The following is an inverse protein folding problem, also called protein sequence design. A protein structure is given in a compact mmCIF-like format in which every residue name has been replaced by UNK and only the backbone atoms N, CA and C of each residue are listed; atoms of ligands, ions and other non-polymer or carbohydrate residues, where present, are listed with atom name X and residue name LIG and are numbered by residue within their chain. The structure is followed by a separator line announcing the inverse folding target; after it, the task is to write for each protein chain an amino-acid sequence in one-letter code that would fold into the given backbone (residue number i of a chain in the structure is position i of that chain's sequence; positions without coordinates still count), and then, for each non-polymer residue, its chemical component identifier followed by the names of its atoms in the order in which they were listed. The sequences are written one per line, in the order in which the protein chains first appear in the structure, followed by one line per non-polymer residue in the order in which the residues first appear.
data_IF_952257823075
#
_entry.id   IF_952257823075
#
_cell.length_a   1.000
_cell.length_b   1.000
_cell.length_c   1.000
_cell.angle_alpha   90.00
_cell.angle_beta   90.00
_cell.angle_gamma   90.00
#
_symmetry.space_group_name_H-M   'P 1'
#
loop_
_entity.id
_entity.type
_entity.pdbx_description
1 polymer ?
#
# COMPACT_ATOMS: atom_id res chain seq x y z
N UNK A 1 24.93 -38.07 -18.54
CA UNK A 1 25.14 -36.86 -17.65
C UNK A 1 24.57 -35.21 -18.05
N UNK A 2 23.34 -35.38 -17.59
CA UNK A 2 22.46 -34.36 -17.06
C UNK A 2 23.49 -33.25 -15.91
N UNK A 3 24.02 -32.64 -16.49
CA UNK A 3 23.80 -31.30 -15.38
C UNK A 3 22.24 -30.45 -15.07
N UNK A 4 22.53 -30.88 -13.81
CA UNK A 4 21.39 -30.15 -12.95
C UNK A 4 21.99 -28.77 -12.85
N UNK A 5 21.68 -27.71 -13.47
CA UNK A 5 21.68 -26.71 -13.77
C UNK A 5 20.83 -25.80 -12.08
N UNK A 6 21.92 -25.57 -10.73
CA UNK A 6 21.42 -25.23 -9.71
C UNK A 6 20.96 -23.61 -9.49
N UNK A 7 19.27 -23.52 -9.32
CA UNK A 7 18.60 -22.71 -9.78
C UNK A 7 19.25 -21.18 -9.35
N UNK A 8 19.66 -20.20 -10.21
CA UNK A 8 20.20 -19.02 -9.67
C UNK A 8 19.79 -18.46 -8.66
N UNK A 9 20.45 -18.18 -7.63
CA UNK A 9 19.71 -17.37 -6.34
C UNK A 9 18.80 -16.11 -6.87
N UNK A 10 17.57 -16.24 -6.66
CA UNK A 10 16.81 -14.93 -6.77
C UNK A 10 17.31 -13.88 -5.75
N UNK A 11 17.40 -12.59 -6.46
CA UNK A 11 17.71 -11.98 -5.77
C UNK A 11 16.55 -11.04 -4.88
N UNK A 12 16.82 -10.74 -3.82
CA UNK A 12 15.91 -10.21 -2.66
C UNK A 12 15.18 -8.60 -3.07
N UNK A 13 15.90 -8.42 -3.94
CA UNK A 13 16.41 -6.91 -3.96
C UNK A 13 14.41 -6.12 -4.49
N UNK A 14 13.89 -7.00 -5.50
CA UNK A 14 12.57 -5.86 -5.79
C UNK A 14 11.40 -6.33 -4.86
N UNK A 15 11.73 -7.36 -3.89
CA UNK A 15 10.89 -7.35 -2.63
C UNK A 15 11.11 -6.44 -1.73
N UNK A 16 12.01 -5.94 -1.12
CA UNK A 16 12.75 -5.25 -0.58
C UNK A 16 12.65 -3.80 -0.63
N UNK A 17 12.70 -3.32 -2.35
CA UNK A 17 12.03 -2.08 -3.05
C UNK A 17 10.80 -1.64 -2.59
N UNK A 18 9.77 -3.25 -2.67
CA UNK A 18 8.36 -2.55 -2.64
C UNK A 18 8.14 -2.11 -1.22
N UNK A 19 8.74 -3.49 -0.64
CA UNK A 19 8.10 -3.54 0.88
C UNK A 19 8.46 -1.68 1.40
N UNK A 20 9.75 -0.79 1.19
CA UNK A 20 10.05 0.49 1.49
C UNK A 20 8.75 1.20 0.65
N UNK A 21 8.62 0.91 -0.58
CA UNK A 21 8.01 2.13 -1.23
C UNK A 21 6.60 1.69 -0.43
N UNK A 22 5.94 0.90 -0.43
CA UNK A 22 4.20 0.44 0.75
C UNK A 22 4.74 2.11 2.23
N UNK A 23 5.77 1.27 2.57
CA UNK A 23 5.84 2.44 3.56
C UNK A 23 5.80 3.78 3.50
N UNK A 24 6.60 4.16 2.12
CA UNK A 24 6.51 5.24 1.97
C UNK A 24 5.38 6.24 1.47
N UNK A 25 5.26 5.09 0.25
CA UNK A 25 4.12 6.14 -0.74
C UNK A 25 2.26 6.42 -0.15
N UNK A 26 2.10 6.10 1.29
CA UNK A 26 0.52 6.77 1.63
C UNK A 26 1.52 7.74 2.65
N UNK A 27 3.05 8.27 3.10
CA UNK A 27 3.51 9.22 3.68
C UNK A 27 3.54 10.77 2.42
N UNK A 28 3.85 10.20 1.56
CA UNK A 28 4.47 10.92 0.24
C UNK A 28 2.58 11.35 -0.25
N UNK A 29 1.74 10.41 -0.46
CA UNK A 29 0.07 10.89 -1.10
C UNK A 29 -0.19 11.81 -0.30
N UNK A 30 0.03 12.27 0.71
CA UNK A 30 -0.72 13.19 2.19
C UNK A 30 0.25 14.60 1.99
N UNK A 31 1.72 14.25 1.75
CA UNK A 31 2.13 15.62 0.94
C UNK A 31 1.75 16.13 -0.03
N UNK A 32 1.57 15.15 -0.78
CA UNK A 32 1.16 15.77 -2.15
C UNK A 32 -0.06 16.44 -1.97
N UNK A 33 -1.16 15.99 -1.12
CA UNK A 33 -2.35 16.47 -0.61
C UNK A 33 -2.48 17.20 -0.12
N UNK A 34 -1.64 17.75 0.73
CA UNK A 34 -1.46 18.90 1.56
C UNK A 34 -1.33 20.23 1.34
N UNK A 35 -0.92 20.68 0.06
CA UNK A 35 -0.90 22.14 -0.71
C UNK A 35 -2.74 22.56 -0.82
N UNK A 36 -3.49 21.15 -1.25
CA UNK A 36 -5.06 21.27 -1.89
C UNK A 36 -6.32 21.26 -1.11
N UNK A 37 -5.44 21.77 0.65
CA UNK A 37 -5.98 21.75 1.72
C UNK A 37 -7.91 22.14 1.44
N UNK A 38 -8.30 21.38 1.89
CA UNK A 38 -10.44 21.43 2.27
C UNK A 38 -10.88 20.39 2.70
N UNK A 39 -12.23 20.25 2.80
CA UNK A 39 -13.09 19.10 3.45
C UNK A 39 -12.38 18.15 3.49
N UNK A 40 -11.71 17.59 2.66
CA UNK A 40 -11.21 15.88 2.27
C UNK A 40 -10.05 15.67 3.61
N UNK A 41 -9.12 16.51 3.55
CA UNK A 41 -8.12 17.29 4.72
C UNK A 41 -8.60 17.29 6.12
N UNK A 42 -9.68 17.46 6.51
CA UNK A 42 -10.64 17.76 7.80
C UNK A 42 -11.12 16.59 7.51
N UNK A 43 -11.78 15.95 6.93
CA UNK A 43 -12.22 13.99 7.19
C UNK A 43 -11.28 13.00 7.31
N UNK A 44 -10.24 13.75 6.68
CA UNK A 44 -9.11 13.03 7.03
C UNK A 44 -8.57 12.85 8.25
N UNK A 45 -8.64 14.20 9.46
CA UNK A 45 -8.28 14.44 10.59
C UNK A 45 -9.06 13.70 11.38
N UNK A 46 -10.39 13.89 11.19
CA UNK A 46 -11.43 13.24 11.92
C UNK A 46 -11.25 11.67 11.64
N UNK A 47 -11.06 10.82 10.80
CA UNK A 47 -10.88 9.38 10.40
C UNK A 47 -9.60 8.99 10.73
N UNK A 48 -8.41 10.23 11.29
CA UNK A 48 -7.49 9.76 11.58
C UNK A 48 -6.96 7.98 12.26
N UNK A 49 -7.51 7.57 13.27
CA UNK A 49 -7.42 6.30 13.97
C UNK A 49 -7.96 5.03 12.95
N UNK A 50 -9.14 5.36 11.89
CA UNK A 50 -9.28 4.74 10.78
C UNK A 50 -7.55 4.30 9.92
N UNK A 51 -7.44 5.45 9.52
CA UNK A 51 -5.80 5.93 8.88
C UNK A 51 -4.94 5.16 9.32
N UNK A 52 -5.01 5.27 10.99
CA UNK A 52 -3.59 5.13 11.71
C UNK A 52 -3.61 3.54 11.70
N UNK A 53 -4.85 2.62 11.36
CA UNK A 53 -5.04 0.97 12.07
C UNK A 53 -5.02 0.63 10.19
N UNK A 54 -4.85 1.40 8.95
CA UNK A 54 -4.41 1.23 7.57
C UNK A 54 -3.38 0.95 7.94
N UNK A 55 -2.46 1.75 7.90
CA UNK A 55 -1.19 2.47 7.79
C UNK A 55 -0.61 1.34 8.50
N UNK A 56 -0.77 0.75 9.61
CA UNK A 56 -0.21 -0.34 10.49
C UNK A 56 0.06 -1.33 9.48
N UNK A 57 -1.49 -1.80 9.31
CA UNK A 57 -1.46 -3.11 8.44
C UNK A 57 -0.20 -3.01 7.57
N UNK A 58 -0.33 -2.18 6.43
CA UNK A 58 0.66 -2.22 5.53
C UNK A 58 2.35 -2.23 5.70
N UNK A 59 2.51 -1.16 6.89
CA UNK A 59 3.88 -1.71 7.74
C UNK A 59 3.71 -2.90 8.39
N UNK A 60 2.65 -3.77 8.98
CA UNK A 60 3.19 -5.08 9.47
C UNK A 60 3.69 -6.08 8.64
N UNK A 61 2.92 -5.65 7.00
CA UNK A 61 2.86 -6.69 5.70
C UNK A 61 4.07 -6.22 5.37
N UNK A 62 4.84 -4.80 5.37
CA UNK A 62 5.97 -4.64 4.20
C UNK A 62 7.29 -5.03 5.20
N UNK A 63 7.09 -4.56 6.56
CA UNK A 63 7.73 -5.56 7.41
C UNK A 63 8.17 -7.10 7.39
N UNK A 64 7.12 -7.50 7.16
CA UNK A 64 7.11 -9.23 6.61
C UNK A 64 8.20 -9.68 5.02
N UNK A 65 7.97 -8.26 4.08
CA UNK A 65 8.91 -8.42 3.28
C UNK A 65 10.41 -8.05 3.26
N UNK A 66 10.89 -7.15 4.42
CA UNK A 66 12.09 -7.04 4.72
C UNK A 66 12.63 -7.39 5.55
N UNK A 67 11.90 -8.21 6.31
CA UNK A 67 12.98 -9.19 7.29
C UNK A 67 13.08 -10.96 6.92
N UNK A 68 14.53 -10.82 7.15
CA UNK A 68 15.32 -12.16 5.85
C UNK A 68 14.32 -13.42 6.73
N UNK A 69 13.45 -13.73 7.48
CA UNK A 69 12.64 -15.10 7.87
C UNK A 69 11.16 -14.21 7.89
N UNK A 70 10.77 -12.92 6.97
CA UNK A 70 9.45 -12.51 6.56
C UNK A 70 8.36 -13.38 6.36
N UNK A 71 7.25 -13.60 6.59
CA UNK A 71 6.06 -14.46 6.21
C UNK A 71 5.79 -14.24 4.41
N UNK A 72 6.04 -13.31 3.67
CA UNK A 72 5.82 -12.74 2.69
C UNK A 72 7.11 -13.05 1.35
N UNK A 73 8.19 -13.58 1.94
CA UNK A 73 9.41 -13.94 1.17
C UNK A 73 9.17 -15.42 0.70
N UNK A 74 8.21 -16.34 1.21
CA UNK A 74 8.21 -17.77 0.63
C UNK A 74 8.07 -17.78 -1.00
N UNK A 75 8.61 -18.77 -1.36
CA UNK A 75 8.27 -18.30 -3.04
C UNK A 75 6.76 -18.49 -3.55
N UNK A 76 5.74 -19.17 -3.17
CA UNK A 76 4.68 -18.62 -3.21
C UNK A 76 3.92 -17.90 -3.17
N UNK A 77 4.40 -16.70 -2.16
CA UNK A 77 3.50 -14.97 -1.77
C UNK A 77 4.46 -14.08 -2.19
N UNK A 78 5.78 -14.27 -2.64
CA UNK A 78 6.36 -13.15 -2.86
C UNK A 78 6.10 -12.30 -4.25
N UNK A 79 5.54 -13.00 -5.39
CA UNK A 79 5.71 -12.47 -6.31
C UNK A 79 3.92 -11.26 -6.54
N UNK A 80 3.20 -12.23 -6.07
CA UNK A 80 1.69 -11.67 -5.79
C UNK A 80 2.15 -10.39 -4.42
N UNK A 81 2.61 -10.88 -3.11
CA UNK A 81 2.73 -9.12 -2.34
C UNK A 81 3.73 -8.34 -2.98
N UNK A 82 5.02 -8.38 -4.39
CA UNK A 82 5.09 -7.24 -4.64
C UNK A 82 4.31 -6.10 -5.52
N UNK A 83 3.28 -7.36 -6.06
CA UNK A 83 2.69 -6.48 -7.18
C UNK A 83 1.51 -5.98 -6.02
N UNK A 84 0.73 -6.57 -5.29
CA UNK A 84 -0.01 -5.31 -4.43
C UNK A 84 0.58 -4.61 -3.51
N UNK A 85 2.18 -4.41 -3.23
CA UNK A 85 2.65 -3.71 -2.74
C UNK A 85 2.76 -2.24 -3.94
N UNK A 86 2.86 -2.47 -5.09
CA UNK A 86 2.64 -1.34 -6.24
C UNK A 86 1.65 -0.76 -6.35
N UNK A 87 0.51 -1.91 -6.10
CA UNK A 87 -0.69 -1.75 -6.77
C UNK A 87 -1.35 -0.98 -5.61
N UNK A 88 -0.98 -0.77 -4.65
CA UNK A 88 -1.72 -0.34 -3.47
C UNK A 88 -0.65 1.12 -3.62
N UNK A 89 0.59 1.18 -4.01
CA UNK A 89 1.58 2.08 -3.23
C UNK A 89 1.39 3.33 -4.40
N UNK A 90 0.96 2.71 -6.08
CA UNK A 90 0.86 3.90 -6.97
C UNK A 90 -0.36 4.33 -7.10
N UNK A 91 -1.47 3.39 -6.40
CA UNK A 91 -2.83 3.75 -6.14
C UNK A 91 -2.66 5.19 -5.16
N UNK A 92 -2.46 4.93 -4.55
CA UNK A 92 -2.24 6.40 -2.96
C UNK A 92 -1.91 7.36 -3.37
N UNK A 93 -0.47 7.35 -4.39
CA UNK A 93 -0.18 8.14 -4.60
C UNK A 93 -0.86 9.04 -5.55
N UNK A 94 -1.78 8.04 -6.70
CA UNK A 94 -2.27 8.93 -7.35
C UNK A 94 -3.67 9.26 -6.85
N UNK A 95 -4.12 8.61 -6.66
CA UNK A 95 -5.33 9.63 -5.51
C UNK A 95 -4.73 10.77 -4.69
N UNK A 96 -3.72 10.69 -3.72
CA UNK A 96 -3.52 12.06 -3.38
C UNK A 96 -3.10 13.30 -4.14
N UNK A 97 -2.36 12.98 -5.60
CA UNK A 97 -2.45 13.82 -6.60
C UNK A 97 -3.48 14.11 -7.44
N UNK A 98 -4.50 13.14 -7.66
CA UNK A 98 -5.44 13.32 -8.13
C UNK A 98 -7.40 13.68 -7.59
N UNK A 99 -7.31 13.43 -6.63
CA UNK A 99 -8.12 13.51 -5.61
C UNK A 99 -8.65 15.18 -5.78
N UNK A 100 -9.74 15.29 -6.04
CA UNK A 100 -10.48 16.89 -6.37
C UNK A 100 -10.77 17.37 -4.35
N UNK A 101 -10.44 18.29 -4.08
CA UNK A 101 -10.77 18.60 -2.76
C UNK A 101 -12.24 19.00 -2.49
N UNK A 102 -13.47 18.95 -1.78
CA UNK A 102 -14.62 19.70 -1.60
C UNK A 102 -14.74 20.99 -0.93
N UNK A 103 -14.96 22.12 -0.67
CA UNK A 103 -15.10 23.47 -0.12
C UNK A 103 -16.22 24.29 -0.99
N UNK A 104 -15.74 25.24 0.02
CA UNK A 104 -17.12 26.36 -0.01
C UNK A 104 -16.59 27.89 -0.71
N UNK A 105 -15.26 27.47 -1.43
CA UNK A 105 -14.60 28.35 -1.93
C UNK A 105 -13.77 27.94 -3.55
N UNK A 106 -13.99 28.47 -4.39
CA UNK A 106 -13.35 28.28 -5.63
C UNK A 106 -12.22 27.67 -5.64
N UNK A 107 -11.44 27.76 -4.77
CA UNK A 107 -10.15 27.99 -4.79
C UNK A 107 -9.95 26.22 -3.78
N UNK A 108 -10.66 26.22 -2.84
CA UNK A 108 -10.98 24.69 -2.30
C UNK A 108 -11.51 23.54 -3.52
N UNK A 109 -11.85 24.12 -4.56
CA UNK A 109 -12.57 22.93 -5.48
C UNK A 109 -11.38 22.29 -6.33
N UNK A 110 -10.25 22.42 -6.04
CA UNK A 110 -9.03 21.88 -7.28
C UNK A 110 -8.44 20.10 -6.05
N UNK A 111 -7.76 19.75 -7.38
CA UNK A 111 -6.91 18.48 -7.28
C UNK A 111 -5.61 19.29 -7.20
N UNK A 112 -4.32 18.40 -6.60
CA UNK A 112 -2.83 19.07 -6.91
C UNK A 112 -2.51 18.93 -8.05
N UNK A 113 -2.94 18.04 -9.13
CA UNK A 113 -2.90 17.90 -10.67
C UNK A 113 -3.62 19.52 -11.30
N UNK A 114 -4.58 19.72 -10.77
CA UNK A 114 -5.05 20.72 -11.31
C UNK A 114 -4.54 22.34 -10.74
N UNK A 115 -3.77 22.54 -9.57
CA UNK A 115 -3.04 23.46 -9.48
C UNK A 115 -1.71 23.29 -10.02
N UNK A 116 -1.24 22.20 -10.11
CA UNK A 116 -0.11 22.12 -10.98
C UNK A 116 -0.29 22.79 -12.73
N UNK A 117 -1.43 22.24 -13.20
CA UNK A 117 -1.43 22.71 -14.56
C UNK A 117 -2.09 24.22 -14.70
N UNK A 118 -2.16 24.85 -13.46
CA UNK A 118 -2.90 26.39 -13.14
C UNK A 118 -4.61 26.36 -13.98
N UNK A 119 -5.22 24.93 -13.72
CA UNK A 119 -6.58 24.89 -14.28
C UNK A 119 -7.49 24.71 -12.86
N UNK A 120 -7.74 25.62 -12.16
CA UNK A 120 -8.34 25.73 -10.81
C UNK A 120 -9.84 26.04 -11.31
N UNK A 121 -10.82 25.34 -10.50
CA UNK A 121 -12.02 26.00 -10.41
C UNK A 121 -12.78 24.80 -10.43
N UNK A 122 -14.13 24.88 -10.00
CA UNK A 122 -15.98 23.98 -9.88
C UNK A 122 -16.00 23.96 -11.20
N UNK A 123 -15.86 24.13 -12.51
CA UNK A 123 -15.76 24.01 -13.91
C UNK A 123 -14.85 23.51 -14.24
N UNK A 124 -13.69 23.46 -14.42
CA UNK A 124 -12.50 22.74 -15.34
C UNK A 124 -12.64 21.09 -15.46
N UNK A 125 -12.12 20.86 -17.01
CA UNK A 125 -12.08 19.78 -17.31
C UNK A 125 -11.27 19.04 -16.48
N UNK A 126 -9.97 19.17 -16.21
CA UNK A 126 -9.54 19.04 -15.45
C UNK A 126 -9.46 18.37 -14.38
N UNK A 127 -10.57 18.85 -13.88
CA UNK A 127 -10.88 18.38 -12.25
C UNK A 127 -11.98 17.38 -12.62
N UNK A 128 -12.68 17.06 -13.87
CA UNK A 128 -13.43 16.10 -13.89
C UNK A 128 -12.67 14.66 -14.45
N UNK A 129 -11.51 14.98 -15.16
CA UNK A 129 -10.60 14.14 -15.28
C UNK A 129 -10.10 13.70 -13.97
N UNK A 130 -9.58 14.51 -13.39
CA UNK A 130 -8.76 14.19 -11.60
C UNK A 130 -9.61 12.95 -11.13
N UNK A 131 -11.07 13.31 -10.82
CA UNK A 131 -11.82 12.89 -10.61
C UNK A 131 -12.01 11.00 -10.69
N UNK A 132 -12.02 11.06 -12.38
CA UNK A 132 -12.12 9.76 -12.92
C UNK A 132 -11.00 8.68 -12.44
N UNK A 133 -10.30 9.57 -12.70
CA UNK A 133 -8.38 9.25 -12.79
C UNK A 133 -7.99 8.61 -10.95
N UNK A 134 -9.01 9.68 -9.94
CA UNK A 134 -9.29 9.35 -8.72
C UNK A 134 -9.61 8.21 -8.34
N UNK A 135 -10.62 8.03 -8.92
CA UNK A 135 -11.95 7.22 -8.52
C UNK A 135 -11.31 5.47 -8.79
N UNK A 136 -10.57 5.18 -10.20
CA UNK A 136 -9.99 4.16 -10.55
C UNK A 136 -8.62 3.92 -9.79
N UNK A 137 -7.83 5.04 -9.88
CA UNK A 137 -6.35 4.68 -8.18
C UNK A 137 -7.32 4.12 -7.41
N UNK A 138 -7.93 4.74 -6.73
CA UNK A 138 -8.55 4.46 -5.22
C UNK A 138 -9.23 2.52 -5.47
N UNK A 139 -9.90 2.09 -6.31
CA UNK A 139 -9.95 0.80 -6.79
C UNK A 139 -8.71 0.18 -6.73
N UNK A 140 -7.53 0.43 -7.13
CA UNK A 140 -6.30 0.00 -6.93
C UNK A 140 -5.41 0.22 -5.63
N UNK A 141 -6.01 1.01 -5.48
CA UNK A 141 -5.11 1.06 -4.17
C UNK A 141 -6.02 0.11 -3.23
N UNK A 142 -7.39 0.57 -2.58
CA UNK A 142 -7.61 -0.52 -1.75
C UNK A 142 -7.89 -1.56 -2.04
N UNK A 143 -7.57 -2.14 -3.05
CA UNK A 143 -7.89 -3.61 -3.67
C UNK A 143 -6.38 -4.29 -3.64
N UNK A 144 -5.33 -3.55 -3.75
CA UNK A 144 -3.73 -3.55 -3.30
C UNK A 144 -3.74 -3.71 -2.16
N UNK A 145 -4.43 -2.38 -1.70
CA UNK A 145 -4.09 -2.80 0.30
C UNK A 145 -4.59 -4.19 0.53
N UNK A 146 -5.77 -4.49 0.31
CA UNK A 146 -6.82 -5.62 0.90
C UNK A 146 -5.72 -7.07 0.31
N UNK A 147 -5.72 -7.13 -0.55
CA UNK A 147 -4.85 -7.83 -1.08
C UNK A 147 -3.23 -8.63 -0.71
N UNK A 148 -2.80 -6.89 -0.34
CA UNK A 148 -1.36 -7.23 0.34
C UNK A 148 -1.88 -7.53 2.12
N UNK A 149 -2.57 -7.21 3.36
CA UNK A 149 -3.12 -7.61 3.62
C UNK A 149 -3.58 -9.08 4.24
N UNK A 150 -4.47 -9.76 2.98
CA UNK A 150 -4.77 -11.21 3.42
C UNK A 150 -4.13 -11.93 2.73
N UNK A 151 -3.16 -11.44 1.86
CA UNK A 151 -1.56 -12.26 1.75
C UNK A 151 -0.78 -12.29 2.88
N UNK A 152 -0.10 -11.62 3.53
CA UNK A 152 0.00 -11.22 4.56
C UNK A 152 -0.26 -12.48 5.88
N UNK A 153 -1.79 -12.10 5.84
CA UNK A 153 -2.38 -13.11 7.15
C UNK A 153 -2.34 -14.27 6.43
N UNK A 154 -2.44 -15.04 5.65
CA UNK A 154 -1.92 -16.04 4.60
C UNK A 154 -0.93 -16.76 4.99
N UNK A 155 0.11 -16.09 5.14
CA UNK A 155 1.19 -16.23 4.80
C UNK A 155 1.78 -16.68 6.75
N UNK A 156 1.31 -15.97 7.43
CA UNK A 156 1.32 -15.63 8.71
C UNK A 156 0.69 -17.52 9.44
N UNK A 157 -0.61 -17.19 8.53
CA UNK A 157 -1.48 -18.44 9.38
C UNK A 157 -0.68 -19.81 8.88
N UNK A 158 -0.45 -19.60 7.75
CA UNK A 158 0.48 -21.19 7.49
C UNK A 158 1.55 -21.34 8.07
N UNK A 159 2.39 -20.51 8.62
CA UNK A 159 3.97 -20.67 9.29
C UNK A 159 3.58 -21.37 10.30
N UNK A 160 2.49 -20.95 11.57
CA UNK A 160 1.73 -21.15 12.47
C UNK A 160 1.78 -22.81 12.56
N UNK A 161 1.33 -22.83 11.34
CA UNK A 161 0.32 -24.19 11.30
C UNK A 161 1.77 -25.06 11.03
N UNK A 162 3.01 -25.03 10.36
CA UNK A 162 3.64 -25.83 10.29
C UNK A 162 4.77 -25.88 11.49
N UNK A 163 4.50 -24.99 12.24
CA UNK A 163 5.38 -25.15 13.57
C UNK A 163 5.68 -26.52 14.07
N UNK A 164 6.80 -27.35 14.70
CA UNK A 164 6.65 -28.38 15.49
C UNK A 164 5.17 -28.23 16.39
N UNK A 165 4.88 -29.04 16.65
CA UNK A 165 4.09 -29.57 17.84
C UNK A 165 5.10 -30.03 19.29
N UNK A 166 6.22 -29.15 19.84
CA UNK A 166 6.93 -29.49 21.15
C UNK A 166 6.32 -30.13 21.45
N UNK A 167 6.35 -31.90 21.64
CA UNK A 167 5.97 -33.06 22.95
C UNK A 167 6.39 -32.05 24.07
N UNK A 168 5.58 -32.39 24.91
CA UNK A 168 5.39 -31.94 26.33
C UNK A 168 6.75 -32.75 26.93
N UNK A 169 7.47 -32.09 27.77
CA UNK A 169 9.08 -32.86 29.09
C UNK A 169 8.60 -34.06 29.67
N UNK A 170 8.90 -35.20 29.24
CA UNK A 170 9.42 -36.67 29.66
C UNK A 170 9.52 -36.32 30.88
N UNK A 171 8.63 -35.62 32.12
CA UNK A 171 9.39 -36.24 33.25
C UNK A 171 9.60 -37.63 33.64
N UNK A 172 10.18 -38.02 33.36
CA UNK A 172 11.05 -39.74 34.04
C UNK A 172 11.11 -39.32 35.29
N UNK A 173 10.06 -40.71 35.95
CA UNK A 173 10.19 -40.75 37.44
C UNK A 173 11.23 -41.77 37.79
#
# INVERSE_FOLDING_TARGET
MHASGSPAPRSDVPLIVAGWVAIIAPLVAIALKAPTGGWLLVGMVFSFPIWLLGYAAVIIAAVSMLRRLGALRAPGHRTRAIIWAWLTSVGVMVVGFTVVDGGDTSESVASTLGLVVGQTGSGSPVNDISNGVAALAAIAWLGGWLALVVEWMIAVARRRAEAPRVAPPVIGR
#
